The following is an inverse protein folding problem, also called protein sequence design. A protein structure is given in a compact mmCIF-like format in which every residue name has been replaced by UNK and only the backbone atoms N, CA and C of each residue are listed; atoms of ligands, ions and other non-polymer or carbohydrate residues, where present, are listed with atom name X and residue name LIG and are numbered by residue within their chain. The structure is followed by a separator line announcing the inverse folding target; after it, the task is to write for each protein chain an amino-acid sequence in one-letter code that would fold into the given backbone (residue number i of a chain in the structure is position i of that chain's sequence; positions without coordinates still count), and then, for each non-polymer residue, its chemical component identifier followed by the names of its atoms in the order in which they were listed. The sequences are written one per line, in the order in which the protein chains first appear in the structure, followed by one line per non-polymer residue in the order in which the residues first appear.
data_IF_284132536314
#
_entry.id   IF_284132536314
#
_cell.length_a   1.000
_cell.length_b   1.000
_cell.length_c   1.000
_cell.angle_alpha   90.00
_cell.angle_beta   90.00
_cell.angle_gamma   90.00
#
_symmetry.space_group_name_H-M   'P 1'
#
loop_
_entity.id
_entity.type
_entity.pdbx_description
1 polymer ?
#
# COMPACT_ATOMS: atom_id res chain seq x y z
N UNK A 1 10.06 -64.17 26.37
CA UNK A 1 11.21 -62.37 26.86
C UNK A 1 11.00 -62.11 25.23
N UNK A 2 10.23 -61.21 25.07
CA UNK A 2 10.00 -60.56 23.92
C UNK A 2 9.09 -58.79 24.31
N UNK A 3 9.48 -58.06 24.03
CA UNK A 3 9.11 -57.06 22.94
C UNK A 3 10.48 -56.29 22.66
N UNK A 4 10.34 -56.29 21.22
CA UNK A 4 10.81 -55.40 20.38
C UNK A 4 9.48 -55.20 18.94
N UNK A 5 8.88 -54.21 19.88
CA UNK A 5 8.05 -53.72 18.72
C UNK A 5 7.48 -52.28 19.20
N UNK A 6 8.51 -51.13 18.63
CA UNK A 6 7.92 -49.51 18.49
C UNK A 6 9.08 -48.68 18.03
N UNK A 7 9.35 -49.04 17.07
CA UNK A 7 10.22 -48.19 15.50
C UNK A 7 9.40 -48.13 14.26
N UNK A 8 8.57 -47.49 14.32
CA UNK A 8 7.87 -47.16 12.31
C UNK A 8 6.62 -46.47 12.80
N UNK A 9 6.64 -45.39 13.05
CA UNK A 9 5.61 -44.42 13.29
C UNK A 9 6.14 -43.06 13.37
N UNK A 10 7.11 -42.53 13.25
CA UNK A 10 7.55 -40.96 13.16
C UNK A 10 8.40 -40.24 11.61
N UNK A 11 7.74 -40.94 11.26
CA UNK A 11 8.48 -40.52 9.24
C UNK A 11 6.92 -40.17 8.76
N UNK A 12 6.46 -39.72 8.75
CA UNK A 12 4.75 -39.31 8.11
C UNK A 12 4.40 -38.18 8.34
N UNK A 13 4.90 -37.75 9.28
CA UNK A 13 4.43 -36.54 9.57
C UNK A 13 5.31 -35.27 9.38
N UNK A 14 6.97 -35.69 9.08
CA UNK A 14 7.51 -34.62 8.47
C UNK A 14 7.43 -34.26 6.96
N UNK A 15 6.24 -35.10 6.32
CA UNK A 15 6.17 -35.28 4.74
C UNK A 15 4.73 -34.23 4.52
N UNK A 16 4.01 -34.08 5.41
CA UNK A 16 2.52 -33.43 5.64
C UNK A 16 2.86 -31.83 5.59
N UNK A 17 3.61 -31.37 6.37
CA UNK A 17 4.12 -30.03 6.79
C UNK A 17 4.52 -29.08 5.98
N UNK A 18 4.85 -29.36 4.69
CA UNK A 18 5.75 -29.06 3.33
C UNK A 18 5.04 -28.48 2.40
N UNK A 19 3.32 -28.57 2.22
CA UNK A 19 2.89 -28.73 1.26
C UNK A 19 1.40 -27.70 1.39
N UNK A 20 1.51 -26.87 2.54
CA UNK A 20 0.88 -25.40 2.95
C UNK A 20 1.51 -24.34 2.88
N UNK A 21 2.80 -24.38 1.77
CA UNK A 21 3.20 -23.14 1.59
C UNK A 21 3.31 -22.29 0.54
N UNK A 22 2.31 -22.65 -0.80
CA UNK A 22 2.08 -21.82 -1.69
C UNK A 22 0.67 -21.87 -2.05
N UNK A 23 -0.17 -20.64 -0.48
CA UNK A 23 -1.18 -19.93 -1.20
C UNK A 23 -0.39 -18.46 -1.62
N UNK A 24 -0.34 -18.57 -3.33
CA UNK A 24 -0.08 -17.73 -4.49
C UNK A 24 -1.55 -16.38 -4.00
N UNK A 25 -1.36 -15.67 -2.83
CA UNK A 25 -1.96 -15.08 -2.12
C UNK A 25 -1.63 -13.82 -3.80
N UNK A 26 -2.46 -13.28 -4.58
CA UNK A 26 -2.18 -12.34 -5.38
C UNK A 26 -1.51 -11.10 -4.34
N UNK A 27 -1.00 -10.39 -4.78
CA UNK A 27 -0.11 -8.66 -3.95
C UNK A 27 -1.34 -8.01 -3.56
N UNK A 28 -1.37 -7.49 -2.64
CA UNK A 28 -2.33 -6.57 -2.25
C UNK A 28 -1.45 -5.31 -1.81
N UNK A 29 -2.48 -4.76 -1.43
CA UNK A 29 -1.88 -2.86 -0.63
C UNK A 29 -2.32 -3.44 0.80
N UNK A 30 -1.74 -3.30 1.74
CA UNK A 30 -1.84 -3.53 2.49
C UNK A 30 -2.01 -2.17 3.64
N UNK A 31 -0.80 -1.39 3.55
CA UNK A 31 -1.45 -0.04 4.10
C UNK A 31 -0.68 1.28 3.09
N UNK A 32 -1.18 2.62 3.54
CA UNK A 32 -0.57 3.15 2.63
C UNK A 32 -0.91 4.77 4.01
N UNK A 33 0.61 4.95 3.98
CA UNK A 33 0.73 6.01 4.96
C UNK A 33 0.75 7.74 3.90
N UNK A 34 0.28 8.16 4.51
CA UNK A 34 0.43 9.64 4.54
C UNK A 34 1.18 10.93 5.30
N UNK A 35 1.82 11.29 4.39
CA UNK A 35 2.63 12.54 5.89
C UNK A 35 2.71 13.95 5.31
N UNK A 36 2.41 14.86 6.01
CA UNK A 36 2.34 16.13 5.63
C UNK A 36 3.46 16.77 5.96
N UNK A 37 4.39 17.06 4.74
CA UNK A 37 5.66 17.36 4.87
C UNK A 37 5.78 18.96 4.71
N UNK A 38 4.81 19.37 4.60
CA UNK A 38 5.02 21.00 4.66
C UNK A 38 4.33 21.57 6.18
N UNK A 39 4.69 20.73 7.17
CA UNK A 39 4.06 21.08 8.57
C UNK A 39 5.02 20.40 9.21
N UNK A 40 5.76 21.53 10.46
CA UNK A 40 6.65 20.72 11.21
C UNK A 40 5.80 21.07 12.54
N UNK A 41 5.62 20.14 13.91
CA UNK A 41 6.23 18.75 13.42
C UNK A 41 4.98 17.83 12.08
N UNK A 42 5.77 16.90 11.23
CA UNK A 42 4.85 16.63 10.11
C UNK A 42 4.18 15.41 10.75
N UNK A 43 2.97 15.63 10.67
CA UNK A 43 1.83 14.93 11.23
C UNK A 43 1.75 13.48 10.29
N UNK A 44 1.54 12.23 10.51
CA UNK A 44 1.40 10.85 9.56
C UNK A 44 0.20 10.25 9.92
N UNK A 45 -0.22 9.60 8.73
CA UNK A 45 -1.35 8.36 9.26
C UNK A 45 -1.29 7.41 8.44
N UNK A 46 -1.29 6.42 9.14
CA UNK A 46 -1.23 4.79 8.56
C UNK A 46 -2.77 4.29 8.07
N UNK A 47 -2.83 4.57 6.91
CA UNK A 47 -4.63 4.12 6.22
C UNK A 47 -4.44 2.53 5.75
N UNK A 48 -5.43 2.11 6.29
CA UNK A 48 -5.63 0.35 5.79
C UNK A 48 -6.68 0.32 4.83
N UNK A 49 -6.74 -0.63 4.19
CA UNK A 49 -7.99 -1.03 3.16
C UNK A 49 -9.40 -0.66 3.49
N UNK A 50 -10.03 0.70 3.01
CA UNK A 50 -11.37 0.74 3.78
C UNK A 50 -11.31 2.00 4.96
N UNK A 51 -9.87 2.35 4.91
CA UNK A 51 -10.20 3.51 5.56
C UNK A 51 -9.89 4.97 4.90
N UNK A 52 -10.69 6.22 5.91
CA UNK A 52 -10.51 7.24 5.07
C UNK A 52 -10.37 8.32 6.45
N UNK A 53 -9.64 9.23 6.08
CA UNK A 53 -8.01 10.84 6.41
C UNK A 53 -8.89 11.87 6.39
N UNK A 54 -9.53 12.32 7.10
CA UNK A 54 -9.86 14.36 6.38
C UNK A 54 -8.25 14.67 7.14
N UNK A 55 -8.28 15.49 5.91
CA UNK A 55 -7.07 16.44 7.09
C UNK A 55 -7.08 17.76 6.50
N UNK A 56 -7.20 19.19 7.21
CA UNK A 56 -7.55 20.47 6.69
C UNK A 56 -6.51 20.70 5.54
N UNK A 57 -6.97 21.35 4.46
CA UNK A 57 -6.04 21.58 3.42
C UNK A 57 -5.33 23.33 3.14
N UNK A 58 -4.48 23.64 3.52
CA UNK A 58 -3.91 24.54 2.70
C UNK A 58 -3.40 24.46 1.62
N UNK A 59 -3.40 25.98 0.58
CA UNK A 59 -2.58 25.69 -0.69
C UNK A 59 -1.15 25.64 -0.49
N UNK A 60 -0.73 25.24 -1.28
CA UNK A 60 0.94 24.48 -1.03
C UNK A 60 1.27 23.31 -0.41
N UNK A 61 0.26 22.69 0.31
CA UNK A 61 0.60 21.83 1.13
C UNK A 61 0.98 20.32 0.17
N UNK A 62 2.17 19.74 0.33
CA UNK A 62 2.32 18.69 -0.08
C UNK A 62 2.55 17.00 0.99
N UNK A 63 2.14 16.58 0.18
CA UNK A 63 1.44 14.90 1.10
C UNK A 63 3.05 14.14 0.35
N UNK A 64 4.08 13.10 1.32
CA UNK A 64 4.26 12.00 0.96
C UNK A 64 3.41 10.82 1.19
N UNK A 65 3.31 9.73 0.23
CA UNK A 65 2.66 8.95 -0.02
C UNK A 65 3.54 7.58 0.24
N UNK A 66 3.44 6.77 0.48
CA UNK A 66 4.44 5.24 0.76
C UNK A 66 3.51 4.17 0.81
N UNK A 67 3.31 3.32 -0.36
CA UNK A 67 2.43 2.40 0.06
C UNK A 67 3.20 1.10 0.10
N UNK A 68 2.32 0.53 1.20
CA UNK A 68 2.83 -0.58 1.94
C UNK A 68 2.45 -2.16 1.32
N UNK A 69 3.30 -3.27 0.73
CA UNK A 69 2.76 -4.69 0.45
C UNK A 69 3.81 -5.81 1.13
N UNK A 70 3.23 -6.62 1.61
CA UNK A 70 4.36 -7.58 2.50
C UNK A 70 4.90 -7.15 3.30
N UNK A 71 4.65 -5.85 4.43
CA UNK A 71 4.63 -5.66 5.59
C UNK A 71 6.19 -4.46 5.07
N UNK A 72 6.40 -4.06 3.79
CA UNK A 72 7.17 -2.96 3.61
C UNK A 72 6.76 -2.20 2.78
N UNK A 73 7.68 -0.69 2.18
CA UNK A 73 6.99 -0.01 1.60
C UNK A 73 7.71 -0.12 0.06
N UNK A 74 7.03 -0.58 -1.31
CA UNK A 74 7.26 -1.00 -2.14
C UNK A 74 7.38 0.62 -3.13
N UNK A 75 6.88 1.34 -2.93
CA UNK A 75 6.86 2.67 -3.65
C UNK A 75 5.86 3.54 -3.44
N UNK A 76 6.03 5.06 -3.59
CA UNK A 76 5.46 6.19 -3.40
C UNK A 76 6.01 7.18 -3.82
N UNK A 77 5.15 8.12 -3.50
CA UNK A 77 5.19 9.93 -4.20
C UNK A 77 4.92 10.95 -3.04
N UNK A 78 5.17 12.05 -4.03
CA UNK A 78 4.30 13.35 -3.32
C UNK A 78 2.98 13.77 -4.66
N UNK A 79 2.04 13.62 -3.30
CA UNK A 79 0.98 14.92 -3.52
C UNK A 79 1.01 15.51 -3.53
N UNK A 80 0.66 16.68 -4.40
CA UNK A 80 0.82 18.50 -4.02
C UNK A 80 -0.10 19.53 -4.56
N UNK A 81 -0.31 20.10 -3.96
CA UNK A 81 -1.37 21.27 -4.82
C UNK A 81 -0.54 22.34 -5.49
N UNK A 82 -0.91 22.55 -7.04
CA UNK A 82 0.02 23.53 -7.92
C UNK A 82 -0.44 25.13 -7.93
N UNK A 83 -1.30 24.82 -7.44
CA UNK A 83 -2.11 26.18 -7.65
C UNK A 83 -3.44 26.15 -7.62
N UNK A 84 -3.62 25.44 -8.78
CA UNK A 84 -4.98 25.22 -9.81
C UNK A 84 -5.48 23.72 -9.50
N UNK A 85 -4.79 22.73 -9.31
CA UNK A 85 -5.04 20.99 -9.07
C UNK A 85 -3.95 20.72 -7.81
N UNK A 86 -4.54 19.25 -7.58
CA UNK A 86 -3.69 18.23 -7.08
C UNK A 86 -3.12 17.63 -8.49
N UNK A 87 -1.40 17.77 -7.90
CA UNK A 87 -0.64 16.63 -9.00
C UNK A 87 0.23 15.63 -7.75
N UNK A 88 0.90 14.82 -8.91
CA UNK A 88 1.62 13.31 -8.02
C UNK A 88 2.72 13.00 -9.06
N UNK A 89 3.78 13.14 -7.99
CA UNK A 89 5.00 13.16 -8.61
C UNK A 89 5.76 11.67 -8.14
N UNK A 90 6.23 10.96 -8.18
CA UNK A 90 7.03 9.57 -7.98
C UNK A 90 7.97 9.95 -7.54
N UNK A 91 8.57 9.61 -6.03
CA UNK A 91 9.92 10.11 -5.38
C UNK A 91 11.08 9.15 -6.32
N UNK A 92 12.11 9.85 -6.12
CA UNK A 92 13.17 9.28 -6.78
C UNK A 92 13.25 7.69 -6.81
N UNK A 93 13.73 6.86 -7.58
CA UNK A 93 13.68 5.77 -7.85
C UNK A 93 12.21 4.65 -7.41
N UNK A 94 11.17 5.18 -6.95
CA UNK A 94 9.84 4.63 -7.61
C UNK A 94 9.35 4.20 -8.75
N UNK A 95 8.92 2.71 -8.69
CA UNK A 95 8.61 2.57 -10.17
C UNK A 95 7.01 2.15 -9.56
N UNK A 96 6.65 1.57 -10.58
CA UNK A 96 5.14 0.63 -11.03
C UNK A 96 3.70 2.09 -10.53
N UNK A 97 4.15 2.79 -9.92
CA UNK A 97 2.99 4.11 -9.52
C UNK A 97 2.45 5.33 -10.22
N UNK A 98 1.26 5.15 -10.37
CA UNK A 98 0.93 6.66 -11.38
C UNK A 98 -0.50 7.30 -10.68
N UNK A 99 -0.67 8.51 -11.01
CA UNK A 99 -1.79 9.23 -10.87
C UNK A 99 -2.50 9.23 -12.08
N UNK A 100 -4.04 8.97 -11.89
CA UNK A 100 -5.21 9.08 -13.13
C UNK A 100 -5.93 10.29 -12.62
N UNK A 101 -6.70 11.03 -13.29
CA UNK A 101 -7.47 12.14 -13.10
C UNK A 101 -7.05 12.99 -12.32
N UNK A 102 -5.84 13.53 -12.35
CA UNK A 102 -5.53 14.45 -11.39
C UNK A 102 -6.05 15.80 -11.66
N UNK A 103 -6.50 16.39 -11.07
CA UNK A 103 -7.38 17.95 -11.18
C UNK A 103 -7.37 19.15 -9.80
N UNK A 104 -8.13 19.79 -10.01
CA UNK A 104 -8.85 20.56 -8.78
C UNK A 104 -9.17 19.94 -7.84
N UNK A 105 -10.41 19.08 -8.05
CA UNK A 105 -11.28 18.01 -6.85
C UNK A 105 -10.43 17.21 -6.43
N UNK A 106 -9.55 16.45 -7.07
CA UNK A 106 -8.55 14.98 -6.54
C UNK A 106 -7.81 14.52 -7.44
N UNK A 107 -7.07 13.12 -7.27
CA UNK A 107 -6.37 12.22 -8.35
C UNK A 107 -6.66 11.01 -7.44
N UNK A 108 -6.63 9.72 -8.32
CA UNK A 108 -6.54 8.59 -7.63
C UNK A 108 -5.09 8.22 -8.36
N UNK A 109 -4.36 7.65 -7.09
CA UNK A 109 -3.20 6.74 -7.49
C UNK A 109 -3.78 5.20 -7.48
N UNK A 110 -2.84 4.77 -8.30
CA UNK A 110 -3.13 3.20 -8.89
C UNK A 110 -1.17 2.48 -8.41
N UNK A 111 -1.33 1.72 -7.78
CA UNK A 111 0.09 0.92 -7.66
C UNK A 111 0.15 -0.16 -8.77
N UNK A 112 0.97 -1.31 -9.40
CA UNK A 112 1.38 -2.01 -9.88
C UNK A 112 2.10 -3.20 -9.30
N UNK A 113 1.71 -3.77 -8.89
CA UNK A 113 2.51 -4.89 -7.89
C UNK A 113 2.54 -6.38 -8.53
N UNK A 114 3.36 -6.79 -7.99
CA UNK A 114 4.27 -8.58 -8.77
C UNK A 114 3.72 -9.13 -7.95
N UNK A 115 3.36 -10.50 -8.07
CA UNK A 115 3.40 -11.36 -7.40
C UNK A 115 4.62 -12.32 -7.98
N UNK A 116 5.13 -13.38 -7.03
CA UNK A 116 6.25 -14.00 -6.92
C UNK A 116 6.35 -15.17 -8.29
N UNK A 117 5.28 -15.10 -8.94
CA UNK A 117 5.22 -15.72 -10.87
C UNK A 117 5.43 -13.97 -11.41
N UNK A 118 6.07 -13.01 -11.43
CA UNK A 118 6.14 -12.32 -12.03
C UNK A 118 4.43 -11.84 -12.75
N UNK A 119 3.65 -12.35 -12.32
CA UNK A 119 2.09 -11.51 -12.76
C UNK A 119 2.35 -10.26 -11.93
N UNK A 120 1.73 -9.05 -13.08
CA UNK A 120 1.49 -7.82 -12.36
C UNK A 120 0.30 -7.68 -12.48
N UNK A 121 -0.37 -7.12 -11.46
CA UNK A 121 -1.80 -6.03 -10.69
C UNK A 121 -1.50 -4.98 -10.57
N UNK A 122 -2.29 -4.24 -11.35
CA UNK A 122 -2.44 -2.70 -11.53
C UNK A 122 -3.85 -2.16 -10.44
N UNK A 123 -3.44 -1.87 -9.38
CA UNK A 123 -5.20 -1.73 -8.55
C UNK A 123 -4.95 -0.37 -8.06
N UNK A 124 -6.01 -0.03 -7.40
CA UNK A 124 -5.93 1.34 -7.15
C UNK A 124 -5.30 1.24 -5.27
N UNK A 125 -4.65 2.48 -4.85
CA UNK A 125 -4.22 2.30 -4.07
C UNK A 125 -4.48 3.77 -2.70
N UNK A 126 -4.73 4.58 -3.20
CA UNK A 126 -5.66 5.96 -2.96
C UNK A 126 -6.15 6.97 -3.58
N UNK A 127 -7.39 7.03 -3.15
CA UNK A 127 -8.38 8.25 -3.74
C UNK A 127 -8.02 9.75 -3.04
N UNK A 128 -7.44 10.54 -3.61
CA UNK A 128 -7.28 12.10 -2.83
C UNK A 128 -8.27 12.85 -3.81
N UNK A 129 -9.27 13.30 -2.60
CA UNK A 129 -9.75 14.37 -2.78
C UNK A 129 -9.87 15.97 -2.22
N UNK A 130 -10.11 16.41 -2.75
CA UNK A 130 -9.78 18.00 -2.23
C UNK A 130 -11.31 18.85 -2.89
N UNK A 131 -11.88 19.68 -1.59
CA UNK A 131 -12.92 20.34 -1.43
C UNK A 131 -12.82 21.37 -0.48
N UNK A 132 -12.58 22.74 -1.06
CA UNK A 132 -13.03 24.33 -0.33
C UNK A 132 -11.70 23.86 0.77
N UNK A 133 -11.64 23.96 2.36
CA UNK A 133 -10.11 24.17 3.40
C UNK A 133 -9.80 22.69 3.76
N UNK A 134 -10.58 21.40 2.69
CA UNK A 134 -10.33 19.92 3.18
C UNK A 134 -10.02 19.17 2.20
N UNK A 135 -9.08 17.99 2.72
CA UNK A 135 -8.68 17.15 1.58
C UNK A 135 -8.53 15.88 2.06
N UNK A 136 -9.33 14.62 1.79
CA UNK A 136 -9.54 13.18 2.04
C UNK A 136 -8.71 12.29 1.23
N UNK A 137 -8.00 11.41 2.18
CA UNK A 137 -7.17 10.51 1.66
C UNK A 137 -7.94 9.17 2.43
N UNK A 138 -8.41 8.17 1.16
CA UNK A 138 -9.25 7.59 1.35
C UNK A 138 -8.66 6.09 0.25
N UNK A 139 -8.40 4.96 1.27
CA UNK A 139 -7.86 3.46 0.45
C UNK A 139 -9.04 2.78 0.30
N UNK A 140 -8.98 2.04 -1.03
CA UNK A 140 -10.19 1.19 -1.24
C UNK A 140 -10.36 -0.31 -0.57
N UNK A 141 -11.66 -1.10 -0.26
CA UNK A 141 -11.55 -1.44 0.15
C UNK A 141 -10.83 -3.10 -0.63
#
# INVERSE_FOLDING_TARGET
MHPIRITLTLSAVLLGALLLGACSSQPSVERVDVTWVSLDPSPRWGLYPGARQEVQFKPGSAYQVDVFSGGQAVTGGMVGDTGSSLAFRPTAGARDIEAVGAGPAGLTLYVTLKDKKGGSYRMECLKVLHAGDKIWFEVPK
#
